data_IF_551105133439
#
_entry.id   IF_551105133439
#
_cell.length_a   1.000
_cell.length_b   1.000
_cell.length_c   1.000
_cell.angle_alpha   90.00
_cell.angle_beta   90.00
_cell.angle_gamma   90.00
#
_symmetry.space_group_name_H-M   'P 1'
#
loop_
_entity.id
_entity.type
_entity.pdbx_description
1 polymer ?
#
# COMPACT_ATOMS: atom_id res chain seq x y z
N UNK A 1 14.64 -20.16 -5.63
CA UNK A 1 13.82 -19.13 -6.29
C UNK A 1 14.86 -18.06 -6.50
N UNK A 2 14.93 -17.54 -8.00
CA UNK A 2 15.65 -16.97 -8.96
C UNK A 2 15.92 -15.87 -8.19
N UNK A 3 14.63 -15.16 -8.09
CA UNK A 3 14.19 -13.38 -7.70
C UNK A 3 14.60 -13.57 -6.15
N UNK A 4 14.44 -14.89 -5.28
CA UNK A 4 15.52 -14.58 -3.78
C UNK A 4 16.63 -14.59 -3.84
N UNK A 5 17.25 -15.62 -4.64
CA UNK A 5 18.73 -15.70 -4.73
C UNK A 5 19.95 -13.59 -5.27
N UNK A 6 18.37 -13.84 -6.21
CA UNK A 6 19.13 -12.28 -6.40
C UNK A 6 19.04 -11.56 -5.53
N UNK A 7 17.62 -10.97 -5.01
CA UNK A 7 17.78 -10.12 -4.20
C UNK A 7 18.49 -10.37 -2.86
N UNK A 8 18.85 -11.48 -2.27
CA UNK A 8 20.14 -12.02 -1.76
C UNK A 8 21.45 -11.29 -1.85
N UNK A 9 21.67 -11.13 -3.14
CA UNK A 9 23.15 -11.61 -3.53
C UNK A 9 23.11 -9.64 -3.75
N UNK A 10 22.16 -9.08 -3.98
CA UNK A 10 21.91 -7.50 -3.91
C UNK A 10 21.97 -6.70 -2.82
N UNK A 11 21.45 -7.35 -1.62
CA UNK A 11 20.72 -6.64 -0.23
C UNK A 11 20.83 -7.72 0.89
N UNK A 12 22.43 -8.44 1.02
CA UNK A 12 23.20 -9.20 1.86
C UNK A 12 22.49 -8.33 3.45
N UNK A 13 22.32 -6.88 3.30
CA UNK A 13 22.07 -6.50 4.88
C UNK A 13 21.01 -4.82 4.75
N UNK A 14 20.78 -4.51 5.85
CA UNK A 14 20.18 -3.16 5.38
C UNK A 14 20.86 -2.09 5.26
N UNK A 15 21.74 -1.88 5.27
CA UNK A 15 23.07 -0.93 4.43
C UNK A 15 23.15 -1.43 2.99
N UNK A 16 23.20 -2.15 2.51
CA UNK A 16 23.40 -2.60 0.75
C UNK A 16 21.88 -1.95 0.45
N UNK A 17 20.89 -2.01 1.19
CA UNK A 17 19.14 -1.30 0.47
C UNK A 17 19.26 -0.19 0.70
N UNK A 18 19.76 0.13 1.82
CA UNK A 18 19.84 1.96 1.87
C UNK A 18 20.55 2.51 1.26
N UNK A 19 21.40 2.27 0.89
CA UNK A 19 23.18 2.10 0.04
C UNK A 19 22.33 2.62 -1.73
N UNK A 20 21.29 1.76 -1.80
CA UNK A 20 20.59 1.43 -3.67
C UNK A 20 19.76 2.19 -3.29
N UNK A 21 18.24 3.00 -2.07
CA UNK A 21 17.97 3.81 -2.31
C UNK A 21 17.96 4.93 -3.75
N UNK A 22 19.36 5.98 -3.70
CA UNK A 22 19.00 6.63 -4.43
C UNK A 22 18.96 6.33 -6.07
N UNK A 23 19.60 5.28 -6.26
CA UNK A 23 19.64 4.79 -7.69
C UNK A 23 18.26 3.85 -7.85
N UNK A 24 17.40 3.53 -7.08
CA UNK A 24 16.01 3.12 -7.31
C UNK A 24 15.50 4.54 -7.16
N UNK A 25 15.33 5.39 -6.92
CA UNK A 25 14.87 6.68 -7.01
C UNK A 25 15.54 7.21 -9.08
N UNK A 26 16.26 7.29 -9.19
CA UNK A 26 16.69 7.49 -10.20
C UNK A 26 15.85 6.31 -11.10
N UNK A 27 15.91 5.22 -10.88
CA UNK A 27 15.46 4.29 -12.08
C UNK A 27 13.59 5.10 -12.27
N UNK A 28 13.38 5.03 -10.88
CA UNK A 28 11.81 5.90 -11.63
C UNK A 28 11.94 7.41 -11.84
N UNK A 29 12.95 8.04 -12.26
CA UNK A 29 12.83 8.91 -12.72
C UNK A 29 13.23 10.27 -11.93
N UNK A 30 13.48 10.27 -10.78
CA UNK A 30 13.74 11.29 -10.00
C UNK A 30 15.46 11.74 -10.30
N UNK A 31 15.43 13.59 -10.01
CA UNK A 31 16.47 13.93 -10.13
C UNK A 31 17.56 13.25 -9.00
N UNK A 32 18.99 13.28 -9.41
CA UNK A 32 20.58 12.55 -8.45
C UNK A 32 19.83 13.97 -7.42
N UNK A 33 19.64 14.88 -7.12
CA UNK A 33 19.64 15.82 -5.78
C UNK A 33 18.37 15.48 -5.12
N UNK A 34 17.02 15.24 -6.07
CA UNK A 34 15.87 14.45 -5.03
C UNK A 34 15.88 13.14 -4.81
N UNK A 35 16.60 12.72 -5.11
CA UNK A 35 17.10 11.35 -4.82
C UNK A 35 18.03 10.93 -3.45
N UNK A 36 19.00 11.72 -4.03
CA UNK A 36 20.05 11.81 -2.70
C UNK A 36 19.37 12.60 -1.17
N UNK A 37 18.81 13.71 -1.64
CA UNK A 37 18.21 14.31 -0.36
C UNK A 37 16.95 13.57 0.41
N UNK A 38 16.19 12.50 -0.66
CA UNK A 38 15.37 11.76 0.29
C UNK A 38 15.86 10.56 1.29
N UNK A 39 17.27 9.82 0.27
CA UNK A 39 17.70 8.97 0.78
C UNK A 39 18.58 9.10 1.99
N UNK A 40 19.18 9.90 2.19
CA UNK A 40 19.86 10.69 3.42
C UNK A 40 18.97 10.91 4.51
N UNK A 41 17.79 10.91 4.40
CA UNK A 41 16.55 11.19 5.80
C UNK A 41 15.63 10.18 6.07
N UNK A 42 16.44 8.84 5.48
CA UNK A 42 15.91 7.28 5.39
C UNK A 42 17.03 6.79 6.08
N UNK A 43 16.13 5.64 6.95
CA UNK A 43 17.64 5.09 8.00
C UNK A 43 16.30 3.27 7.62
N UNK A 44 17.29 2.62 7.03
CA UNK A 44 17.04 1.09 6.82
C UNK A 44 17.90 0.38 8.20
N UNK A 45 16.57 -0.32 8.77
CA UNK A 45 16.66 -1.55 10.10
C UNK A 45 16.21 -2.84 9.51
N UNK A 46 17.23 -3.93 9.57
CA UNK A 46 16.95 -5.57 9.38
C UNK A 46 16.14 -5.84 11.12
N UNK A 47 14.83 -6.62 10.37
CA UNK A 47 13.96 -7.26 11.25
C UNK A 47 13.89 -8.48 11.16
N UNK A 48 13.29 -9.39 12.29
CA UNK A 48 12.64 -10.45 12.39
C UNK A 48 11.35 -10.91 11.48
N UNK A 49 10.48 -9.97 11.87
CA UNK A 49 9.52 -10.04 11.58
C UNK A 49 9.02 -9.46 10.54
N UNK A 50 7.61 -8.57 10.12
CA UNK A 50 7.18 -7.86 9.54
C UNK A 50 7.63 -6.67 8.81
N UNK A 51 7.54 -5.67 7.78
CA UNK A 51 8.13 -4.70 7.64
C UNK A 51 7.35 -3.02 7.88
N UNK A 52 7.72 -2.38 8.91
CA UNK A 52 7.16 -1.11 8.65
C UNK A 52 8.03 0.03 8.68
N UNK A 53 6.98 1.36 7.86
CA UNK A 53 7.60 2.76 7.88
C UNK A 53 7.19 3.19 9.09
N UNK A 54 7.69 4.45 9.52
CA UNK A 54 7.78 5.31 10.32
C UNK A 54 7.70 6.62 9.59
N UNK A 55 7.13 7.47 9.74
CA UNK A 55 7.61 8.94 9.42
C UNK A 55 8.31 9.66 10.51
N UNK A 56 9.68 10.80 10.22
CA UNK A 56 9.95 11.43 11.42
C UNK A 56 9.34 12.26 12.13
N UNK A 57 9.36 12.17 13.11
CA UNK A 57 8.81 13.25 14.21
C UNK A 57 8.89 14.83 13.91
N UNK A 58 10.00 14.91 13.19
CA UNK A 58 10.37 16.43 12.72
C UNK A 58 11.48 15.95 12.15
N UNK A 59 12.15 17.30 11.76
CA UNK A 59 13.35 17.59 10.56
C UNK A 59 14.42 17.62 11.58
N UNK A 60 14.38 17.14 12.51
CA UNK A 60 15.83 16.51 13.29
C UNK A 60 15.84 15.16 13.73
N UNK A 61 14.93 14.22 12.55
CA UNK A 61 15.25 12.41 13.21
C UNK A 61 14.89 11.98 11.78
N UNK A 62 15.70 11.10 11.31
CA UNK A 62 14.95 10.33 9.88
C UNK A 62 13.70 9.66 10.07
N UNK A 63 13.37 9.91 8.63
CA UNK A 63 11.80 8.61 8.63
C UNK A 63 13.18 6.79 8.73
N UNK A 64 11.90 5.69 8.96
CA UNK A 64 12.70 4.34 9.44
C UNK A 64 11.25 3.65 8.57
N UNK A 65 12.35 2.94 7.43
CA UNK A 65 12.14 2.03 7.15
C UNK A 65 12.46 0.40 8.10
N UNK A 66 12.14 -0.19 8.17
CA UNK A 66 12.30 -1.70 8.50
C UNK A 66 11.45 -2.96 8.30
N UNK A 67 12.70 -3.93 7.41
CA UNK A 67 12.18 -5.03 6.61
C UNK A 67 12.85 -6.12 7.13
N UNK A 68 12.34 -7.36 6.88
CA UNK A 68 12.84 -8.64 7.02
C UNK A 68 14.16 -8.77 6.38
N UNK A 69 15.04 -8.76 7.05
CA UNK A 69 16.38 -9.85 6.71
C UNK A 69 16.73 -10.51 7.54
N UNK A 70 17.01 -12.11 6.62
CA UNK A 70 17.40 -13.20 7.60
C UNK A 70 18.65 -14.03 7.04
N UNK A 71 19.41 -14.66 7.46
CA UNK A 71 20.26 -15.11 7.06
C UNK A 71 20.75 -15.34 5.91
N UNK A 72 21.80 -14.82 5.33
CA UNK A 72 22.03 -14.67 3.70
C UNK A 72 21.63 -13.59 3.02
N UNK A 73 20.45 -12.61 3.45
CA UNK A 73 20.10 -11.47 3.39
C UNK A 73 18.82 -11.23 2.93
N UNK A 74 18.53 -10.38 2.11
CA UNK A 74 17.24 -9.96 1.95
C UNK A 74 16.60 -11.00 0.68
N UNK A 75 15.87 -11.78 1.30
CA UNK A 75 14.73 -12.70 0.58
C UNK A 75 13.62 -11.51 -0.58
N UNK A 76 13.09 -12.08 -1.87
CA UNK A 76 12.46 -11.62 -2.58
C UNK A 76 10.85 -11.13 -1.50
N UNK A 77 10.56 -11.57 -0.65
CA UNK A 77 9.25 -11.39 0.09
C UNK A 77 9.79 -9.71 0.98
N UNK A 78 11.20 -9.61 1.44
CA UNK A 78 11.49 -8.62 2.61
C UNK A 78 11.73 -7.74 2.14
N UNK A 79 12.47 -7.96 0.33
CA UNK A 79 12.43 -6.61 -0.59
C UNK A 79 11.35 -6.17 -1.42
N UNK A 80 10.08 -7.05 -1.27
CA UNK A 80 8.83 -6.41 -1.61
C UNK A 80 8.30 -5.18 -0.93
N UNK A 81 8.31 -6.62 0.58
CA UNK A 81 7.51 -5.29 1.33
C UNK A 81 8.87 -4.00 1.82
N UNK A 82 10.06 -4.07 1.59
CA UNK A 82 11.18 -2.75 1.63
C UNK A 82 10.66 -2.24 1.05
N UNK A 83 10.22 -2.30 -0.34
CA UNK A 83 10.14 -1.30 -1.48
C UNK A 83 8.54 -0.56 -1.04
N UNK A 84 7.69 -1.30 -0.71
CA UNK A 84 6.60 -1.02 0.10
C UNK A 84 6.63 0.19 1.02
N UNK A 85 7.57 -0.37 2.47
CA UNK A 85 8.03 0.26 3.18
C UNK A 85 8.24 1.93 3.10
N UNK A 86 9.28 1.79 1.67
CA UNK A 86 10.17 2.69 1.14
C UNK A 86 8.98 3.99 0.10
N UNK A 87 7.81 3.51 -0.51
CA UNK A 87 6.73 4.29 -0.67
C UNK A 87 6.44 5.26 0.36
N UNK A 88 5.80 4.92 1.50
CA UNK A 88 5.69 5.37 3.09
C UNK A 88 6.60 6.29 2.92
N UNK A 89 7.98 5.98 3.44
CA UNK A 89 9.18 6.86 3.69
C UNK A 89 9.44 8.22 2.75
N UNK A 90 9.38 7.81 1.56
CA UNK A 90 9.12 8.48 0.29
C UNK A 90 7.89 9.89 0.27
N UNK A 91 7.14 9.71 0.91
CA UNK A 91 5.72 10.02 1.10
C UNK A 91 6.34 11.01 2.06
N UNK A 92 5.88 10.63 3.22
CA UNK A 92 6.52 11.37 4.61
C UNK A 92 7.17 12.27 4.52
N UNK A 93 8.24 11.55 3.89
CA UNK A 93 9.77 12.82 4.00
C UNK A 93 9.60 14.11 3.13
N UNK A 94 8.45 13.73 1.59
CA UNK A 94 8.35 14.84 0.99
C UNK A 94 7.06 15.82 1.91
N UNK A 95 6.10 15.23 2.46
CA UNK A 95 5.27 15.78 3.28
C UNK A 95 5.73 16.30 4.42
N UNK A 96 7.25 16.02 5.13
CA UNK A 96 7.12 16.43 6.44
C UNK A 96 8.20 17.83 5.81
N UNK A 97 8.95 17.92 4.47
CA UNK A 97 10.27 18.92 4.11
C UNK A 97 9.45 19.80 2.83
N UNK A 98 8.27 19.36 2.12
CA UNK A 98 8.24 20.11 0.89
C UNK A 98 6.70 20.77 1.10
N UNK A 99 6.44 20.62 2.55
CA UNK A 99 4.91 21.20 2.46
C UNK A 99 4.65 22.04 3.59
N UNK A 100 4.66 23.48 3.04
CA UNK A 100 5.06 24.74 3.80
C UNK A 100 4.42 24.63 5.36
N UNK A 101 3.26 24.09 5.51
CA UNK A 101 2.23 24.50 6.76
C UNK A 101 2.38 22.68 7.18
N UNK A 102 2.87 23.13 8.56
CA UNK A 102 3.37 21.65 9.37
C UNK A 102 2.13 20.96 9.59
N UNK A 103 0.56 21.44 9.85
CA UNK A 103 -0.88 21.29 9.91
C UNK A 103 -1.11 20.43 8.64
N UNK A 104 -0.63 20.88 7.50
CA UNK A 104 -0.57 20.45 6.35
C UNK A 104 -0.41 19.12 5.74
N UNK A 105 0.37 18.40 6.74
CA UNK A 105 1.58 17.27 6.58
C UNK A 105 0.96 16.14 6.87
N UNK A 106 1.14 15.54 5.68
CA UNK A 106 0.63 14.27 5.59
C UNK A 106 -0.70 14.00 4.90
N UNK A 107 -0.93 13.05 4.10
CA UNK A 107 -2.03 12.37 3.59
C UNK A 107 -3.30 12.33 4.20
N UNK A 108 -4.71 12.46 2.88
CA UNK A 108 -6.16 12.54 4.02
C UNK A 108 -6.39 11.94 4.96
N UNK A 109 -5.84 10.19 4.91
CA UNK A 109 -5.75 9.03 5.74
C UNK A 109 -4.77 7.88 5.31
N UNK A 110 -5.26 6.59 6.21
CA UNK A 110 -4.26 5.48 6.10
C UNK A 110 -4.30 4.98 4.51
N UNK A 111 -5.85 5.02 3.94
CA UNK A 111 -5.91 4.38 2.33
C UNK A 111 -5.03 5.07 1.25
N UNK A 112 -4.74 6.62 1.60
CA UNK A 112 -3.98 7.52 0.72
C UNK A 112 -2.83 6.91 0.93
N UNK A 113 -1.89 6.70 1.98
CA UNK A 113 -0.58 6.18 2.54
C UNK A 113 -0.33 4.44 1.86
N UNK A 114 -1.36 3.99 2.13
CA UNK A 114 -1.12 2.59 1.47
C UNK A 114 -1.44 2.60 -0.33
N UNK A 115 -1.99 3.59 -0.99
CA UNK A 115 -1.97 3.87 -2.49
C UNK A 115 -0.76 4.30 -2.73
N UNK A 116 -0.30 5.15 -2.24
CA UNK A 116 1.11 5.41 -2.51
C UNK A 116 2.52 4.59 -2.17
N UNK A 117 1.93 4.16 -1.20
CA UNK A 117 2.81 2.56 -1.02
C UNK A 117 3.22 1.33 -2.15
N UNK A 118 1.75 1.31 -2.51
CA UNK A 118 1.53 0.29 -3.59
C UNK A 118 2.45 1.09 -4.79
N UNK A 119 1.93 1.94 -5.22
CA UNK A 119 2.49 2.70 -6.49
C UNK A 119 4.38 2.20 -6.62
N UNK A 120 4.63 2.34 -5.52
CA UNK A 120 6.50 1.64 -5.20
C UNK A 120 6.48 0.10 -5.66
N UNK A 121 6.00 -0.56 -4.75
CA UNK A 121 5.75 -2.10 -4.74
C UNK A 121 5.75 -2.32 -5.77
N UNK A 122 4.88 -1.99 -6.62
CA UNK A 122 4.44 -2.62 -8.34
C UNK A 122 5.63 -2.23 -8.97
N UNK A 123 6.68 -1.57 -8.60
CA UNK A 123 7.92 -1.03 -9.44
C UNK A 123 9.07 -2.22 -8.37
N UNK A 124 8.95 -3.22 -7.80
CA UNK A 124 9.73 -3.87 -7.51
C UNK A 124 10.69 -4.94 -8.33
N UNK A 125 9.97 -5.35 -9.47
CA UNK A 125 10.94 -5.91 -9.96
C UNK A 125 11.49 -5.26 -11.18
N UNK A 126 11.32 -3.93 -11.93
CA UNK A 126 11.26 -3.13 -12.34
C UNK A 126 12.85 -2.56 -12.03
N UNK A 127 12.50 -2.21 -10.04
CA UNK A 127 13.93 -1.71 -9.70
C UNK A 127 15.16 -2.87 -9.21
N UNK A 128 14.70 -4.03 -9.61
CA UNK A 128 15.65 -4.91 -9.48
C UNK A 128 15.80 -5.05 -10.97
N UNK A 129 15.74 -4.15 -11.73
CA UNK A 129 15.88 -4.45 -13.33
C UNK A 129 15.52 -4.89 -14.38
N UNK A 130 14.15 -5.59 -14.02
CA UNK A 130 13.62 -6.55 -15.13
C UNK A 130 12.60 -5.71 -15.37
N UNK A 131 12.55 -6.03 -17.42
CA UNK A 131 11.60 -5.32 -18.35
C UNK A 131 10.17 -5.64 -17.39
N UNK A 132 9.46 -4.99 -17.09
CA UNK A 132 7.52 -5.48 -16.62
C UNK A 132 6.87 -4.57 -17.43
N UNK A 133 5.81 -5.09 -18.41
CA UNK A 133 4.59 -5.11 -19.33
C UNK A 133 3.64 -4.88 -18.09
N UNK A 134 2.93 -3.87 -17.97
CA UNK A 134 1.15 -3.75 -17.70
C UNK A 134 0.61 -4.62 -18.56
N UNK A 135 0.06 -6.04 -18.54
CA UNK A 135 -1.01 -6.69 -18.71
C UNK A 135 -2.44 -6.76 -18.33
N UNK A 136 -3.12 -7.63 -19.58
CA UNK A 136 -4.19 -7.58 -19.13
C UNK A 136 -4.68 -8.62 -17.52
N UNK A 137 -4.03 -9.75 -16.88
CA UNK A 137 -3.58 -10.28 -16.02
C UNK A 137 -3.21 -9.33 -14.74
N UNK A 138 -2.29 -8.56 -15.12
CA UNK A 138 -2.38 -7.51 -14.25
C UNK A 138 -3.53 -6.76 -13.13
N UNK A 139 -4.33 -6.38 -14.51
CA UNK A 139 -5.43 -5.59 -14.02
C UNK A 139 -6.58 -6.66 -12.98
N UNK A 140 -6.54 -7.76 -13.50
CA UNK A 140 -7.45 -8.78 -13.51
C UNK A 140 -6.88 -9.91 -11.90
N UNK A 141 -5.15 -9.28 -11.37
CA UNK A 141 -5.15 -10.09 -10.12
C UNK A 141 -5.21 -8.64 -9.29
N UNK A 142 -5.15 -7.51 -9.84
CA UNK A 142 -5.57 -6.47 -8.49
C UNK A 142 -7.38 -6.30 -8.35
N UNK A 143 -8.00 -6.61 -9.36
CA UNK A 143 -9.32 -6.92 -9.03
C UNK A 143 -9.79 -8.10 -8.19
N UNK A 144 -9.02 -9.46 -8.06
CA UNK A 144 -8.78 -10.24 -7.67
C UNK A 144 -8.47 -10.15 -6.05
N UNK A 145 -7.71 -9.65 -5.82
CA UNK A 145 -6.72 -9.11 -4.61
C UNK A 145 -7.74 -8.13 -3.98
N UNK A 146 -8.47 -7.38 -4.61
CA UNK A 146 -9.77 -6.73 -4.15
C UNK A 146 -10.58 -7.13 -3.08
N UNK A 147 -11.22 -8.12 -4.39
CA UNK A 147 -11.85 -9.10 -4.25
C UNK A 147 -12.02 -9.75 -2.77
N UNK A 148 -10.96 -10.20 -2.47
CA UNK A 148 -10.43 -11.04 -1.22
C UNK A 148 -10.23 -10.21 -0.11
N UNK A 149 -9.70 -9.23 -0.21
CA UNK A 149 -9.58 -8.12 1.38
C UNK A 149 -11.14 -7.69 1.05
N UNK A 150 -11.87 -7.04 0.70
CA UNK A 150 -12.88 -6.20 0.80
C UNK A 150 -13.67 -6.94 1.76
N UNK A 151 -13.89 -8.65 1.40
CA UNK A 151 -14.57 -9.21 2.60
C UNK A 151 -14.54 -9.33 3.80
N UNK A 152 -12.50 -9.10 4.13
CA UNK A 152 -12.42 -8.50 5.43
C UNK A 152 -12.02 -7.67 5.68
N UNK A 153 -12.44 -6.38 5.01
CA UNK A 153 -12.88 -5.26 5.31
C UNK A 153 -13.97 -4.98 6.27
N UNK A 154 -15.38 -5.58 4.95
CA UNK A 154 -16.53 -5.46 5.68
C UNK A 154 -16.94 -6.27 6.77
N UNK A 155 -15.98 -7.18 7.21
CA UNK A 155 -16.35 -7.98 8.94
C UNK A 155 -15.81 -7.05 9.98
N UNK A 156 -14.65 -6.46 9.41
CA UNK A 156 -14.10 -5.10 10.44
C UNK A 156 -15.09 -4.17 10.75
N UNK A 157 -15.62 -3.77 9.58
CA UNK A 157 -16.80 -2.66 9.87
C UNK A 157 -17.78 -2.72 10.23
N UNK A 158 -18.43 -4.33 9.70
CA UNK A 158 -19.81 -4.60 10.48
C UNK A 158 -19.43 -4.74 12.05
N UNK A 159 -18.23 -5.41 12.57
CA UNK A 159 -17.98 -5.63 13.65
C UNK A 159 -17.96 -4.78 14.82
N UNK A 160 -16.92 -3.11 14.18
CA UNK A 160 -16.98 -2.40 14.79
C UNK A 160 -18.45 -1.20 15.02
N UNK A 161 -19.59 -1.66 14.17
CA UNK A 161 -21.26 -0.95 14.05
C UNK A 161 -21.70 -1.67 15.32
N UNK A 162 -21.42 -3.21 15.18
CA UNK A 162 -22.03 -4.15 16.65
C UNK A 162 -21.06 -3.81 17.62
N UNK A 163 -20.43 -3.35 18.03
CA UNK A 163 -19.26 -3.20 18.95
C UNK A 163 -20.31 -1.50 19.69
N UNK A 164 -20.46 -0.69 18.81
CA UNK A 164 -21.00 0.41 19.40
C UNK A 164 -22.25 0.17 19.57
N UNK A 165 -23.24 -0.73 18.97
CA UNK A 165 -24.11 -0.94 19.35
C UNK A 165 -24.76 -2.16 20.86
N UNK A 166 -23.37 -2.54 20.92
CA UNK A 166 -23.30 -3.09 22.30
C UNK A 166 -22.28 -2.88 22.98
N UNK A 167 -22.09 -1.78 23.59
CA UNK A 167 -21.05 -0.98 24.18
C UNK A 167 -20.55 -1.85 25.72
N UNK A 168 -21.13 -2.78 26.37
CA UNK A 168 -21.19 -3.54 27.77
C UNK A 168 -20.66 -5.00 27.16
N UNK A 169 -20.68 -5.32 25.57
CA UNK A 169 -20.40 -6.76 25.61
C UNK A 169 -19.09 -7.40 25.94
N UNK A 170 -18.65 -8.16 26.44
CA UNK A 170 -17.69 -9.30 26.58
C UNK A 170 -16.39 -9.58 25.82
N UNK A 171 -15.31 -9.97 26.11
CA UNK A 171 -14.85 -10.28 25.29
C UNK A 171 -15.53 -11.93 24.06
N UNK A 172 -16.06 -12.72 24.78
CA UNK A 172 -16.79 -14.01 24.15
C UNK A 172 -17.79 -13.14 23.23
N UNK A 173 -18.57 -12.21 23.66
CA UNK A 173 -19.72 -11.78 22.80
C UNK A 173 -19.22 -11.20 21.80
N UNK A 174 -17.80 -10.57 21.50
CA UNK A 174 -17.22 -9.58 20.24
C UNK A 174 -16.82 -11.00 19.61
N UNK A 175 -16.33 -11.76 19.92
CA UNK A 175 -15.66 -13.13 19.92
C UNK A 175 -16.81 -13.95 18.82
N UNK A 176 -17.47 -14.14 19.38
CA UNK A 176 -19.58 -14.79 18.75
C UNK A 176 -19.69 -13.71 17.25
N UNK A 177 -19.82 -12.51 17.86
CA UNK A 177 -20.14 -11.17 16.66
C UNK A 177 -19.05 -11.56 15.75
N UNK A 178 -18.05 -11.67 15.65
CA UNK A 178 -16.91 -11.63 14.62
C UNK A 178 -16.84 -12.50 14.10
N UNK A 179 -16.97 -14.00 14.97
CA UNK A 179 -17.37 -15.26 14.10
C UNK A 179 -18.67 -15.50 12.93
N UNK A 180 -20.04 -14.64 13.78
CA UNK A 180 -21.57 -15.00 12.88
C UNK A 180 -20.76 -13.91 11.86
N UNK A 181 -20.62 -12.85 11.80
CA UNK A 181 -20.47 -11.24 11.08
C UNK A 181 -19.44 -12.29 10.01
N UNK A 182 -18.21 -12.71 9.92
CA UNK A 182 -17.23 -13.53 8.93
C UNK A 182 -18.44 -14.24 8.52
N UNK A 183 -18.74 -15.04 8.54
CA UNK A 183 -19.54 -16.82 8.06
C UNK A 183 -21.15 -15.54 7.55
N UNK A 184 -21.59 -14.55 7.98
CA UNK A 184 -22.72 -13.72 7.06
C UNK A 184 -22.35 -13.44 5.58
N UNK A 185 -20.96 -12.43 5.45
CA UNK A 185 -20.36 -11.67 4.47
C UNK A 185 -19.97 -13.03 3.80
N UNK A 186 -19.31 -14.28 4.48
CA UNK A 186 -18.68 -15.36 3.33
C UNK A 186 -20.00 -16.06 2.51
N UNK A 187 -20.81 -15.97 3.22
CA UNK A 187 -21.90 -16.77 2.78
C UNK A 187 -22.38 -15.74 1.70
N UNK A 188 -22.96 -14.67 1.79
CA UNK A 188 -23.30 -13.72 0.50
C UNK A 188 -22.11 -13.17 -0.49
N UNK A 189 -21.00 -13.27 -0.42
CA UNK A 189 -20.01 -13.06 -1.01
C UNK A 189 -18.93 -13.75 -2.12
N UNK A 190 -18.61 -14.86 -1.22
CA UNK A 190 -17.71 -16.20 -1.34
C UNK A 190 -18.02 -17.40 -1.46
N UNK A 191 -19.20 -17.77 -0.91
CA UNK A 191 -20.01 -19.10 -0.95
C UNK A 191 -20.08 -19.53 -2.67
N UNK A 192 -21.13 -18.94 -3.52
CA UNK A 192 -21.17 -18.30 -4.69
C UNK A 192 -20.34 -18.66 -5.85
N UNK A 193 -19.00 -18.22 -5.48
CA UNK A 193 -17.58 -18.65 -6.28
C UNK A 193 -16.76 -19.33 -5.59
N UNK A 194 -16.80 -19.77 -4.63
CA UNK A 194 -15.60 -20.77 -4.03
C UNK A 194 -16.27 -21.76 -3.45
N UNK A 195 -17.61 -21.95 -3.51
CA UNK A 195 -18.80 -23.24 -3.07
C UNK A 195 -18.51 -23.77 -1.57
N UNK A 196 -17.69 -23.10 -0.92
CA UNK A 196 -17.72 -23.33 1.05
C UNK A 196 -18.62 -22.88 1.61
N UNK A 197 -20.23 -23.55 2.36
CA UNK A 197 -20.63 -22.95 3.46
C UNK A 197 -19.91 -22.34 4.90
N UNK A 198 -20.49 -21.59 5.63
CA UNK A 198 -20.14 -20.78 7.07
C UNK A 198 -18.59 -20.93 7.11
N UNK A 199 -17.60 -20.41 6.21
CA UNK A 199 -16.78 -20.65 6.27
C UNK A 199 -16.16 -18.68 7.09
N UNK A 200 -15.53 -19.13 7.99
CA UNK A 200 -14.96 -18.18 9.42
C UNK A 200 -13.46 -17.41 8.65
N UNK A 201 -13.19 -17.76 7.64
CA UNK A 201 -11.74 -17.47 7.08
C UNK A 201 -11.25 -16.06 7.23
N UNK A 202 -12.97 -15.41 7.03
CA UNK A 202 -12.51 -13.69 7.46
C UNK A 202 -12.73 -13.00 8.47
N UNK A 203 -12.26 -13.57 9.71
CA UNK A 203 -12.40 -13.32 10.99
C UNK A 203 -10.83 -13.39 11.38
N UNK A 204 -10.16 -13.82 10.66
CA UNK A 204 -8.71 -14.81 11.23
C UNK A 204 -7.16 -13.61 10.94
N UNK A 205 -7.99 -12.60 9.89
CA UNK A 205 -6.75 -11.43 9.68
C UNK A 205 -6.64 -10.61 10.45
N UNK A 206 -5.11 -9.99 10.89
CA UNK A 206 -4.36 -9.57 11.51
C UNK A 206 -4.91 -7.98 11.18
N UNK A 207 -4.98 -7.53 12.68
CA UNK A 207 -5.85 -5.78 12.74
C UNK A 207 -6.93 -6.54 12.75
N UNK A 208 -7.63 -7.22 12.73
CA UNK A 208 -9.19 -7.68 13.41
C UNK A 208 -9.10 -6.88 14.34
N UNK A 209 -10.62 -6.42 15.22
CA UNK A 209 -10.32 -5.74 16.04
C UNK A 209 -9.56 -5.25 17.25
N UNK A 210 -8.17 -5.35 16.76
CA UNK A 210 -6.45 -4.75 18.01
C UNK A 210 -6.62 -3.28 17.09
N UNK A 211 -7.01 -2.80 15.97
CA UNK A 211 -6.89 -1.65 15.45
C UNK A 211 -7.92 -1.25 14.34
N UNK A 212 -8.95 0.01 15.20
CA UNK A 212 -10.21 0.18 14.70
C UNK A 212 -10.45 0.67 13.56
N UNK A 213 -11.22 -0.23 12.46
CA UNK A 213 -11.51 0.45 10.70
C UNK A 213 -10.19 0.58 10.56
N UNK A 214 -9.23 -0.52 10.85
CA UNK A 214 -7.98 -0.03 9.71
C UNK A 214 -7.88 -1.26 8.08
N UNK A 215 -8.46 -2.16 8.47
CA UNK A 215 -8.89 -3.36 7.12
C UNK A 215 -9.31 -2.69 6.42
N UNK A 216 -10.50 -1.85 6.06
CA UNK A 216 -11.10 -1.05 5.56
C UNK A 216 -9.94 -0.12 4.24
N UNK A 217 -8.77 0.61 4.84
CA UNK A 217 -7.48 0.87 3.98
C UNK A 217 -7.37 0.30 3.52
N UNK A 218 -7.14 -1.31 2.93
CA UNK A 218 -6.73 -1.73 1.86
C UNK A 218 -7.25 -1.89 0.72
N UNK A 219 -8.10 -2.36 0.62
CA UNK A 219 -9.29 -1.58 -0.72
C UNK A 219 -9.27 -0.71 -0.97
N UNK A 220 -9.43 -0.13 0.11
CA UNK A 220 -9.43 2.01 -0.55
C UNK A 220 -7.78 2.39 -1.12
N UNK A 221 -7.01 1.88 -0.15
CA UNK A 221 -5.70 2.07 -1.23
C UNK A 221 -5.33 1.22 -2.37
N UNK A 222 -6.13 0.26 -2.57
CA UNK A 222 -6.07 -0.07 -4.21
C UNK A 222 -6.68 0.41 -5.12
N UNK A 223 -7.96 0.71 -4.46
CA UNK A 223 -9.09 1.46 -5.38
C UNK A 223 -8.18 3.02 -6.15
N UNK A 224 -7.45 3.43 -4.92
CA UNK A 224 -7.28 4.95 -4.98
C UNK A 224 -5.95 4.80 -6.05
N UNK A 225 -5.00 3.68 -5.71
CA UNK A 225 -3.77 3.31 -6.65
C UNK A 225 -4.01 3.19 -7.71
N UNK A 226 -5.10 2.51 -8.38
CA UNK A 226 -5.55 1.70 -9.45
C UNK A 226 -6.10 3.50 -10.04
N UNK A 227 -6.47 4.22 -9.41
CA UNK A 227 -6.65 5.37 -10.48
C UNK A 227 -5.70 6.40 -10.32
N UNK A 228 -4.51 6.45 -9.41
CA UNK A 228 -3.29 6.91 -9.96
C UNK A 228 -2.22 6.05 -11.01
N UNK A 229 -2.61 4.63 -10.93
CA UNK A 229 -1.75 4.24 -12.33
C UNK A 229 -2.38 4.79 -13.42
N UNK A 230 -3.61 4.49 -13.40
CA UNK A 230 -4.23 4.59 -14.57
C UNK A 230 -3.88 6.51 -15.00
N UNK A 231 -3.94 7.81 -14.55
CA UNK A 231 -3.06 8.92 -14.79
C UNK A 231 -1.87 8.51 -14.79
N UNK A 232 -0.97 7.92 -14.34
CA UNK A 232 0.32 8.03 -14.88
C UNK A 232 0.79 6.99 -15.89
N UNK A 233 -0.47 6.22 -16.45
CA UNK A 233 -0.26 5.87 -17.42
C UNK A 233 -0.18 6.40 -18.68
N UNK A 234 -0.11 7.99 -18.71
CA UNK A 234 -0.50 9.06 -19.43
C UNK A 234 0.76 9.70 -20.00
N UNK A 235 2.00 9.49 -19.19
CA UNK A 235 2.63 9.74 -19.07
C UNK A 235 4.04 9.58 -20.14
N UNK A 236 4.38 10.07 -20.49
CA UNK A 236 5.38 10.16 -21.58
C UNK A 236 6.94 8.74 -21.13
N UNK A 237 7.15 10.23 -19.86
CA UNK A 237 8.82 10.08 -19.35
C UNK A 237 8.69 9.40 -17.89
N UNK A 238 9.97 8.94 -17.44
CA UNK A 238 10.06 9.08 -16.45
C UNK A 238 10.34 9.80 -14.98
N UNK A 239 10.82 11.15 -15.86
CA UNK A 239 11.01 12.57 -15.33
C UNK A 239 9.47 12.88 -15.17
N UNK A 240 8.62 12.82 -15.87
CA UNK A 240 7.22 12.78 -15.68
C UNK A 240 6.41 12.42 -14.45
N UNK A 241 7.02 11.06 -14.75
CA UNK A 241 6.16 10.43 -13.52
C UNK A 241 6.94 10.59 -12.06
N UNK A 242 8.09 10.89 -11.69
CA UNK A 242 8.65 11.08 -10.45
C UNK A 242 8.34 12.94 -10.41
N UNK A 243 8.16 13.60 -11.69
CA UNK A 243 7.33 15.05 -11.12
C UNK A 243 6.12 14.89 -10.50
N UNK A 244 5.24 14.21 -10.86
CA UNK A 244 4.25 14.10 -10.74
C UNK A 244 3.68 13.19 -9.49
N UNK A 245 4.86 12.52 -8.78
CA UNK A 245 4.99 11.65 -7.65
C UNK A 245 5.13 12.56 -6.44
N UNK A 246 6.01 13.72 -7.08
CA UNK A 246 6.51 14.92 -6.10
C UNK A 246 4.91 15.77 -6.06
N UNK A 247 4.51 16.33 -7.09
CA UNK A 247 3.27 17.05 -6.75
C UNK A 247 2.17 16.10 -6.02
N UNK A 248 2.11 14.85 -6.25
CA UNK A 248 0.65 14.49 -5.32
C UNK A 248 0.85 13.96 -4.04
N UNK A 249 2.67 13.74 -4.00
CA UNK A 249 2.98 13.05 -2.64
C UNK A 249 3.06 14.45 -1.29
N UNK A 250 2.55 15.42 -2.04
CA UNK A 250 3.20 17.32 -1.83
C UNK A 250 1.67 18.00 -1.45
N UNK A 251 0.40 17.44 -1.86
CA UNK A 251 -0.80 17.90 -2.31
C UNK A 251 -1.20 18.68 -0.49
N UNK A 252 -0.89 17.27 0.46
CA UNK A 252 -1.45 17.60 1.85
C UNK A 252 -2.39 16.80 2.23
N UNK A 253 -2.84 17.28 3.77
CA UNK A 253 -4.09 16.44 4.22
C UNK A 253 -5.33 17.18 3.97
N UNK A 254 -5.36 17.33 2.91
CA UNK A 254 -7.02 17.41 2.18
C UNK A 254 -7.65 16.42 2.71
N UNK A 255 -9.17 17.20 2.40
CA UNK A 255 -10.49 16.08 2.12
C UNK A 255 -9.64 14.40 1.28
N UNK A 256 -10.44 13.83 1.47
CA UNK A 256 -9.93 12.60 0.23
C UNK A 256 -10.64 13.24 -1.11
N UNK A 257 -12.35 13.59 -1.51
CA UNK A 257 -11.85 14.22 -2.47
C UNK A 257 -11.81 15.25 -2.85
N UNK A 258 -10.99 16.29 -2.26
CA UNK A 258 -10.15 17.66 -2.49
C UNK A 258 -8.91 16.81 -3.45
N UNK A 259 -8.39 15.89 -2.30
CA UNK A 259 -7.23 15.49 -2.84
C UNK A 259 -6.96 14.66 -4.00
N UNK A 260 -8.33 13.74 -4.17
CA UNK A 260 -8.21 13.02 -5.66
C UNK A 260 -8.34 14.11 -6.91
N UNK A 261 -9.29 15.26 -6.58
CA UNK A 261 -9.40 16.21 -7.68
C UNK A 261 -8.02 16.90 -7.96
N UNK A 262 -7.74 17.30 -7.01
CA UNK A 262 -6.20 17.63 -7.23
C UNK A 262 -5.21 16.40 -7.73
N UNK A 263 -5.29 15.74 -7.54
CA UNK A 263 -4.69 14.50 -8.05
C UNK A 263 -4.83 13.78 -9.56
N UNK A 264 -5.91 13.18 -9.59
CA UNK A 264 -6.10 12.71 -10.81
C UNK A 264 -7.59 13.52 -11.37
N UNK A 265 -7.93 14.74 -11.38
CA UNK A 265 -9.35 15.42 -11.65
C UNK A 265 -10.09 14.93 -11.39
N UNK A 266 -11.12 13.55 -10.36
CA UNK A 266 -11.99 12.70 -10.18
C UNK A 266 -11.84 12.70 -8.80
N UNK A 267 -13.14 12.51 -8.16
CA UNK A 267 -13.25 11.64 -6.92
C UNK A 267 -13.16 10.60 -6.75
N UNK A 268 -13.09 9.67 -5.65
CA UNK A 268 -12.30 8.08 -5.46
C UNK A 268 -13.96 7.37 -6.78
N UNK A 269 -13.68 6.33 -6.98
CA UNK A 269 -14.34 5.44 -7.85
C UNK A 269 -13.79 4.43 -7.99
N UNK A 270 -14.54 3.42 -8.15
CA UNK A 270 -14.03 1.89 -8.71
C UNK A 270 -14.32 1.73 -9.67
N UNK A 271 -15.35 2.58 -10.67
CA UNK A 271 -15.70 2.71 -12.16
C UNK A 271 -14.56 2.21 -12.89
N UNK A 272 -12.96 3.01 -12.64
CA UNK A 272 -11.99 2.43 -13.93
C UNK A 272 -11.40 1.39 -13.62
N UNK A 273 -11.29 0.69 -13.00
CA UNK A 273 -11.09 -1.11 -12.68
C UNK A 273 -12.10 -1.84 -13.24
N UNK A 274 -13.71 -1.58 -12.66
CA UNK A 274 -14.72 -1.95 -13.75
C UNK A 274 -14.74 -2.48 -15.01
N UNK A 275 -14.99 -0.62 -15.32
CA UNK A 275 -14.25 -0.62 -16.72
C UNK A 275 -13.52 -1.33 -17.87
N UNK A 276 -12.24 -1.62 -16.72
CA UNK A 276 -11.06 -2.00 -17.39
C UNK A 276 -11.19 -3.94 -17.71
N UNK A 277 -11.89 -4.62 -15.72
CA UNK A 277 -12.26 -5.84 -16.24
C UNK A 277 -13.90 -6.14 -17.00
N UNK A 278 -14.10 -5.25 -17.48
CA UNK A 278 -15.43 -5.86 -18.33
C UNK A 278 -14.90 -5.81 -19.38
N UNK A 279 -13.92 -4.86 -19.92
CA UNK A 279 -13.36 -4.57 -21.21
C UNK A 279 -12.55 -6.30 -21.67
N UNK A 280 -11.49 -6.39 -20.37
CA UNK A 280 -10.66 -7.80 -20.53
C UNK A 280 -11.78 -8.96 -20.90
N UNK A 281 -13.10 -9.23 -19.50
CA UNK A 281 -13.62 -10.11 -19.94
C UNK A 281 -14.55 -10.04 -21.16
N UNK A 282 -14.90 -9.30 -21.94
CA UNK A 282 -15.01 -9.66 -23.12
C UNK A 282 -14.56 -9.63 -24.30
N UNK A 283 -13.09 -9.66 -23.89
CA UNK A 283 -12.16 -10.28 -25.64
C UNK A 283 -12.31 -11.71 -25.92
#
# INVERSE_FOLDING_TARGET
>A
DMLTAKTQQRYPNAEAFHADMPRMLQVLGFSKEDADFLAERIVVEGARGSGHAWGAQGRWEPARLRTRIVKGGMDYKGYNIAVHEFGHNVEQTLDLYKIDYYTLNGVPNTGFTEALAFIFQKRDLELLGFDTERNDNTTLDIFWGLYEIMGVALVDMMVWEWLYENPEATAEDLKQATLKTAKEVWNKYYEPVLGTHDSPLLAIYSHMVNSPMYLPNYPLGSIIEYQLESHFAKLKTKKEFASEIMRIYTLGRLTPQQWMRQAVGTDISTQPILDEVSRIMTK
#
